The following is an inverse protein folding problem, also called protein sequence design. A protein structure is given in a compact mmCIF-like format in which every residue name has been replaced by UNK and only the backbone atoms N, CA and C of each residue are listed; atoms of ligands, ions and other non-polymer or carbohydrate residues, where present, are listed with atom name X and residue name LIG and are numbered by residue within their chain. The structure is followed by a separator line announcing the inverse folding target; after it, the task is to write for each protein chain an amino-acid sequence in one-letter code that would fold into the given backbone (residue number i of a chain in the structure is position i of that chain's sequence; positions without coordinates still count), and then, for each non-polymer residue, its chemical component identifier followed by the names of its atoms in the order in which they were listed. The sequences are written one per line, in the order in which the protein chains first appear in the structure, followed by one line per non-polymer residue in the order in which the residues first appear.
data_IF_561802896605
#
_entry.id   IF_561802896605
#
_cell.length_a   1.000
_cell.length_b   1.000
_cell.length_c   1.000
_cell.angle_alpha   90.00
_cell.angle_beta   90.00
_cell.angle_gamma   90.00
#
_symmetry.space_group_name_H-M   'P 1'
#
loop_
_entity.id
_entity.type
_entity.pdbx_description
1 polymer ?
#
# COMPACT_ATOMS: atom_id res chain seq x y z
N UNK A 1 42.68 4.87 7.00
CA UNK A 1 41.10 4.50 8.34
C UNK A 1 40.71 5.59 7.33
N UNK A 2 39.50 5.11 6.88
CA UNK A 2 38.74 5.96 6.26
C UNK A 2 37.50 5.99 6.74
N UNK A 3 37.17 7.23 7.41
CA UNK A 3 35.89 7.85 8.16
C UNK A 3 34.80 7.69 6.95
N UNK A 4 34.33 6.82 7.11
CA UNK A 4 32.95 6.72 6.66
C UNK A 4 31.87 7.65 6.94
N UNK A 5 31.71 8.60 6.58
CA UNK A 5 31.23 9.64 6.82
C UNK A 5 29.62 8.65 6.62
N UNK A 6 29.03 8.68 8.06
CA UNK A 6 27.36 8.13 7.96
C UNK A 6 26.49 9.12 7.11
N UNK A 7 26.17 8.80 6.25
CA UNK A 7 25.03 9.15 5.45
C UNK A 7 23.63 9.93 6.23
N UNK A 8 24.11 10.54 6.48
CA UNK A 8 22.81 11.39 7.36
C UNK A 8 21.29 11.32 6.33
N UNK A 9 20.57 10.49 7.40
CA UNK A 9 19.55 10.49 6.40
C UNK A 9 18.48 9.62 7.15
N UNK A 10 17.28 9.11 6.69
CA UNK A 10 16.23 8.28 7.18
C UNK A 10 16.82 6.73 6.82
N UNK A 11 17.06 6.22 8.03
CA UNK A 11 16.79 4.40 8.02
C UNK A 11 15.34 3.99 7.68
N UNK A 12 14.89 2.53 7.44
CA UNK A 12 14.20 2.05 7.07
C UNK A 12 13.48 1.82 8.17
N UNK A 13 13.41 1.76 9.77
CA UNK A 13 12.60 1.40 10.30
C UNK A 13 12.05 2.87 10.85
N UNK A 14 12.42 3.81 10.77
CA UNK A 14 12.04 5.46 10.52
C UNK A 14 10.70 5.65 9.39
N UNK A 15 11.04 4.94 8.70
CA UNK A 15 10.09 5.58 7.26
C UNK A 15 8.93 4.72 7.49
N UNK A 16 9.36 3.81 7.97
CA UNK A 16 8.21 2.62 7.79
C UNK A 16 7.31 3.13 9.33
N UNK A 17 7.88 3.63 10.53
CA UNK A 17 6.75 4.02 11.52
C UNK A 17 6.41 5.35 11.01
N UNK A 18 6.91 6.40 10.30
CA UNK A 18 6.23 7.16 9.38
C UNK A 18 5.14 7.07 8.76
N UNK A 19 5.22 5.90 7.69
CA UNK A 19 4.41 5.31 7.36
C UNK A 19 3.26 4.32 8.18
N UNK A 20 4.02 3.78 9.68
CA UNK A 20 2.20 3.18 10.51
C UNK A 20 1.73 4.52 11.17
N UNK A 21 2.31 5.18 11.14
CA UNK A 21 1.53 7.22 12.00
C UNK A 21 0.65 7.32 10.36
N UNK A 22 0.88 7.42 9.68
CA UNK A 22 0.18 8.37 8.40
C UNK A 22 -0.90 7.26 8.23
N UNK A 23 -0.52 5.54 8.05
CA UNK A 23 -2.00 4.76 7.87
C UNK A 23 -2.57 4.67 8.86
N UNK A 24 -2.42 5.19 10.09
CA UNK A 24 -3.29 5.16 10.95
C UNK A 24 -3.96 6.21 11.57
N UNK A 25 -3.67 6.92 11.25
CA UNK A 25 -4.58 8.54 10.83
C UNK A 25 -5.67 8.61 9.71
N UNK A 26 -5.64 7.79 8.92
CA UNK A 26 -6.01 7.93 7.12
C UNK A 26 -7.46 6.68 7.77
N UNK A 27 -6.81 5.80 8.23
CA UNK A 27 -7.49 4.47 8.60
C UNK A 27 -8.93 5.38 9.94
N UNK A 28 -8.29 5.68 10.97
CA UNK A 28 -9.40 6.50 11.63
C UNK A 28 -10.17 7.47 10.83
N UNK A 29 -9.70 8.42 10.16
CA UNK A 29 -9.92 9.58 9.63
C UNK A 29 -11.48 8.74 9.21
N UNK A 30 -11.10 7.99 8.08
CA UNK A 30 -12.48 6.93 7.51
C UNK A 30 -13.46 6.33 8.36
N UNK A 31 -13.12 6.22 9.62
CA UNK A 31 -13.47 5.75 10.67
C UNK A 31 -14.19 6.74 11.17
N UNK A 32 -14.00 8.21 11.94
CA UNK A 32 -14.64 8.86 12.61
C UNK A 32 -15.52 10.19 11.28
N UNK A 33 -14.74 10.15 10.16
CA UNK A 33 -15.78 10.98 9.14
C UNK A 33 -16.00 10.31 7.90
N UNK A 34 -17.00 9.24 8.01
CA UNK A 34 -17.22 8.27 7.04
C UNK A 34 -17.70 9.00 5.76
N UNK A 35 -17.25 8.58 4.62
CA UNK A 35 -17.81 9.13 3.02
C UNK A 35 -16.76 9.66 2.55
N UNK A 36 -17.01 10.77 1.65
CA UNK A 36 -16.29 11.90 0.76
C UNK A 36 -16.60 13.06 1.50
N UNK A 37 -15.95 13.33 2.80
CA UNK A 37 -15.74 14.43 3.55
C UNK A 37 -15.11 15.32 2.50
N UNK A 38 -15.55 16.79 2.16
CA UNK A 38 -14.95 18.27 1.90
C UNK A 38 -14.35 19.05 2.84
N UNK A 39 -14.69 18.64 4.37
CA UNK A 39 -14.23 19.45 5.37
C UNK A 39 -12.35 19.30 5.53
N UNK A 40 -12.11 20.48 5.34
CA UNK A 40 -10.54 20.93 4.88
C UNK A 40 -9.36 19.91 5.49
N UNK A 41 -10.32 20.09 7.13
CA UNK A 41 -9.16 18.99 7.98
C UNK A 41 -8.87 17.22 7.42
N UNK A 42 -10.64 17.05 6.82
CA UNK A 42 -10.42 15.68 6.79
C UNK A 42 -9.68 15.63 5.61
N UNK A 43 -9.80 16.37 4.65
CA UNK A 43 -8.90 16.35 3.25
C UNK A 43 -7.24 16.17 3.90
N UNK A 44 -6.73 17.07 4.63
CA UNK A 44 -5.39 17.40 4.92
C UNK A 44 -5.15 15.52 5.83
N UNK A 45 -5.84 15.19 6.69
CA UNK A 45 -5.66 13.67 7.31
C UNK A 45 -5.44 12.96 6.05
N UNK A 46 -6.29 12.96 5.04
CA UNK A 46 -6.68 11.75 3.97
C UNK A 46 -5.13 12.15 3.28
N UNK A 47 -4.85 13.45 2.67
CA UNK A 47 -3.68 14.03 2.31
C UNK A 47 -2.52 13.30 2.92
N UNK A 48 -2.01 13.37 4.13
CA UNK A 48 -1.00 13.10 5.18
C UNK A 48 -0.80 11.35 5.41
N UNK A 49 -1.90 10.37 5.34
CA UNK A 49 -2.65 9.18 4.89
C UNK A 49 -1.86 8.79 3.62
N UNK A 50 -2.07 9.26 2.58
CA UNK A 50 -1.70 8.80 1.19
C UNK A 50 0.23 8.71 0.96
N UNK A 51 0.83 9.06 2.06
CA UNK A 51 2.47 8.72 2.16
C UNK A 51 2.63 7.18 2.34
N UNK A 52 1.65 6.92 3.23
CA UNK A 52 1.94 5.63 3.43
C UNK A 52 2.25 4.24 2.43
N UNK A 53 1.38 4.03 1.60
CA UNK A 53 1.20 3.29 -0.01
C UNK A 53 2.41 3.29 -0.44
N UNK A 54 2.46 4.23 -0.95
CA UNK A 54 4.25 4.55 -1.57
C UNK A 54 5.60 4.07 -0.66
N UNK A 55 5.09 4.62 0.28
CA UNK A 55 6.70 3.53 1.02
C UNK A 55 6.81 2.26 1.31
N UNK A 56 5.48 1.56 1.37
CA UNK A 56 5.63 -0.03 1.26
C UNK A 56 5.71 -0.27 0.33
N UNK A 57 5.35 -0.16 -0.92
CA UNK A 57 5.62 -0.25 -2.10
C UNK A 57 7.14 -0.17 -2.77
N UNK A 58 7.76 1.00 -2.28
CA UNK A 58 9.20 0.69 -2.02
C UNK A 58 10.00 -0.08 -1.63
N UNK A 59 9.65 -0.40 -0.20
CA UNK A 59 10.09 -1.41 0.84
C UNK A 59 9.41 -2.83 0.30
N UNK A 60 8.39 -3.15 -0.35
CA UNK A 60 8.38 -4.56 -0.40
C UNK A 60 9.53 -4.70 -1.65
N UNK A 61 9.85 -3.85 -2.46
CA UNK A 61 10.48 -3.98 -3.47
C UNK A 61 12.10 -4.02 -3.17
N UNK A 62 12.33 -2.87 -1.74
CA UNK A 62 13.77 -3.39 -1.74
C UNK A 62 13.79 -4.82 -0.75
N UNK A 63 12.65 -5.13 0.46
CA UNK A 63 12.97 -6.26 0.84
C UNK A 63 13.12 -7.46 -0.58
N UNK A 64 12.67 -7.41 -1.64
CA UNK A 64 12.79 -8.56 -2.33
C UNK A 64 14.55 -8.62 -2.69
N UNK A 65 15.23 -7.62 -2.90
CA UNK A 65 16.30 -7.71 -3.29
C UNK A 65 17.49 -8.02 -2.27
N UNK A 66 16.36 -7.65 -0.70
CA UNK A 66 17.59 -7.86 0.36
C UNK A 66 17.58 -9.38 1.10
N UNK A 67 16.24 -10.12 0.42
CA UNK A 67 15.90 -11.51 0.93
C UNK A 67 16.43 -12.12 0.93
N UNK A 68 16.60 -13.67 1.96
CA UNK A 68 17.91 -14.85 1.03
C UNK A 68 16.62 -15.54 0.56
N UNK A 69 15.30 -15.55 0.99
CA UNK A 69 13.97 -16.34 0.49
C UNK A 69 12.82 -16.11 0.06
N UNK A 70 12.87 -15.85 -0.67
CA UNK A 70 11.54 -14.97 -1.62
C UNK A 70 10.36 -16.21 -1.66
N UNK A 71 10.52 -17.26 -1.54
CA UNK A 71 8.83 -18.15 -1.40
C UNK A 71 8.61 -17.68 0.04
N UNK A 72 9.61 -17.72 1.04
CA UNK A 72 9.53 -17.60 2.59
C UNK A 72 9.32 -16.32 2.97
N UNK A 73 9.06 -15.09 1.98
CA UNK A 73 8.77 -14.09 1.90
C UNK A 73 7.27 -13.63 1.45
N UNK A 74 7.17 -14.50 0.72
CA UNK A 74 5.64 -14.02 -0.49
C UNK A 74 4.55 -14.99 0.69
N UNK A 75 5.09 -16.19 1.19
CA UNK A 75 4.00 -17.24 2.01
C UNK A 75 3.58 -16.17 3.21
N UNK A 76 4.78 -15.57 3.72
CA UNK A 76 4.27 -14.53 4.71
C UNK A 76 3.38 -13.41 4.65
N UNK A 77 4.01 -12.44 3.49
CA UNK A 77 2.53 -11.87 2.38
C UNK A 77 1.52 -12.38 2.29
N UNK A 78 0.97 -13.47 1.66
CA UNK A 78 -0.17 -14.32 1.85
C UNK A 78 -0.83 -14.47 3.11
N UNK A 79 0.11 -15.04 3.71
CA UNK A 79 -0.68 -15.26 4.94
C UNK A 79 -1.23 -13.57 6.01
N UNK A 80 -0.12 -12.94 5.52
CA UNK A 80 -0.82 -11.26 6.43
C UNK A 80 -2.16 -11.46 5.64
N UNK A 81 -2.25 -11.06 4.32
CA UNK A 81 -3.12 -10.80 3.42
C UNK A 81 -3.90 -11.34 3.58
N UNK A 82 -4.13 -12.43 4.23
CA UNK A 82 -5.67 -13.66 4.43
C UNK A 82 -6.11 -13.02 5.68
N UNK A 83 -5.32 -12.79 6.87
CA UNK A 83 -5.81 -12.38 7.89
C UNK A 83 -6.30 -11.29 7.72
N UNK A 84 -5.66 -9.97 6.73
CA UNK A 84 -5.78 -8.52 7.03
C UNK A 84 -7.10 -8.41 5.90
N UNK A 85 -7.55 -9.36 5.52
CA UNK A 85 -8.85 -9.34 4.45
C UNK A 85 -10.15 -8.92 5.47
N UNK A 86 -10.24 -10.00 6.45
CA UNK A 86 -10.99 -9.86 7.68
C UNK A 86 -11.04 -8.62 8.36
N UNK A 87 -9.83 -8.49 9.06
CA UNK A 87 -9.52 -6.85 9.48
C UNK A 87 -10.07 -5.45 9.03
N UNK A 88 -9.75 -5.84 7.29
CA UNK A 88 -10.36 -4.57 6.50
C UNK A 88 -11.21 -4.59 5.99
N UNK A 89 -12.19 -5.85 6.07
CA UNK A 89 -13.50 -5.99 5.70
C UNK A 89 -14.34 -5.15 6.99
N UNK A 90 -13.68 -6.36 8.45
CA UNK A 90 -14.76 -5.65 9.44
C UNK A 90 -14.65 -3.85 10.15
N UNK A 91 -12.88 -3.76 9.75
CA UNK A 91 -12.94 -2.07 9.72
C UNK A 91 -13.81 -1.26 8.99
N UNK A 92 -14.05 -1.81 7.71
CA UNK A 92 -14.96 -0.36 6.53
C UNK A 92 -16.30 -1.20 6.58
N UNK A 93 -16.46 -2.51 6.98
CA UNK A 93 -18.20 -2.61 7.13
C UNK A 93 -18.18 -2.95 5.60
N UNK A 94 -17.29 -3.71 5.20
CA UNK A 94 -17.22 -4.78 3.90
C UNK A 94 -18.04 -6.36 4.02
N UNK A 95 -18.72 -6.78 3.39
CA UNK A 95 -19.04 -8.29 3.48
C UNK A 95 -17.59 -8.95 3.38
N UNK A 96 -17.53 -10.61 4.07
CA UNK A 96 -16.30 -11.29 4.31
C UNK A 96 -16.53 -11.81 2.83
N UNK A 97 -16.70 -12.03 2.11
CA UNK A 97 -17.10 -12.43 0.66
C UNK A 97 -17.00 -11.59 -0.30
N UNK A 98 -16.00 -11.76 -1.13
CA UNK A 98 -15.83 -10.42 -2.01
C UNK A 98 -17.51 -11.01 -3.30
N UNK A 99 -17.11 -9.73 -4.08
CA UNK A 99 -18.02 -9.47 -4.96
C UNK A 99 -19.45 -9.66 -4.77
N UNK A 100 -20.28 -9.03 -3.00
CA UNK A 100 -21.21 -9.28 -2.86
C UNK A 100 -21.90 -7.93 -3.14
N UNK A 101 -21.46 -6.88 -3.28
CA UNK A 101 -21.70 -5.54 -2.95
C UNK A 101 -21.05 -4.84 -4.66
N UNK A 102 -19.78 -4.65 -4.66
CA UNK A 102 -19.03 -4.17 -5.66
C UNK A 102 -17.50 -4.93 -6.27
N UNK A 103 -17.16 -4.37 -6.93
CA UNK A 103 -15.93 -5.08 -7.35
C UNK A 103 -14.88 -4.50 -7.07
N UNK A 104 -14.99 -3.21 -6.55
CA UNK A 104 -13.67 -2.33 -5.85
C UNK A 104 -13.38 -2.45 -4.34
N UNK A 105 -12.31 -2.38 -4.30
CA UNK A 105 -12.35 -2.30 -2.40
C UNK A 105 -12.44 -3.70 -1.78
N UNK A 106 -12.71 -4.75 -2.53
CA UNK A 106 -13.18 -6.02 -1.41
C UNK A 106 -11.93 -6.74 -0.44
N UNK A 107 -10.88 -5.70 -0.80
CA UNK A 107 -9.84 -6.56 0.40
C UNK A 107 -8.81 -5.16 0.83
N UNK A 108 -7.84 -5.69 1.52
CA UNK A 108 -7.24 -4.31 2.42
C UNK A 108 -6.14 -4.82 1.07
N UNK A 109 -4.78 -3.53 1.12
CA UNK A 109 -3.27 -3.47 0.30
C UNK A 109 -2.73 -4.68 0.21
N UNK A 110 -2.52 -5.32 1.66
CA UNK A 110 -1.66 -6.67 1.57
C UNK A 110 -1.94 -7.42 0.31
N UNK A 111 -2.98 -7.45 -0.25
CA UNK A 111 -2.98 -8.60 -1.02
C UNK A 111 -1.93 -8.36 -2.66
N UNK A 112 -2.75 -6.84 -3.15
CA UNK A 112 -1.46 -6.43 -4.14
C UNK A 112 -0.21 -6.26 -3.69
N UNK A 113 0.48 -5.99 -2.64
CA UNK A 113 2.14 -6.10 -2.12
C UNK A 113 2.40 -7.27 -2.24
N UNK A 114 1.58 -8.55 -1.68
CA UNK A 114 2.17 -9.95 -2.04
C UNK A 114 1.97 -10.08 -3.39
N UNK A 115 1.12 -9.87 -4.63
CA UNK A 115 1.42 -10.28 -5.83
C UNK A 115 2.27 -9.43 -6.61
N UNK A 116 2.65 -8.08 -5.96
CA UNK A 116 3.34 -7.10 -6.56
C UNK A 116 4.95 -7.90 -6.31
N UNK A 117 5.26 -8.38 -5.34
CA UNK A 117 6.30 -9.17 -4.88
C UNK A 117 6.32 -10.03 -5.85
N UNK A 118 5.55 -11.21 -6.09
CA UNK A 118 5.37 -12.28 -7.26
C UNK A 118 5.48 -11.69 -8.49
N UNK A 119 5.03 -10.74 -9.21
CA UNK A 119 4.96 -10.15 -10.11
C UNK A 119 6.93 -9.40 -10.43
N UNK A 120 7.32 -8.57 -9.65
CA UNK A 120 8.58 -8.19 -8.96
C UNK A 120 9.41 -9.70 -9.66
N UNK A 121 9.16 -10.62 -8.73
CA UNK A 121 10.32 -11.95 -9.09
C UNK A 121 10.13 -12.60 -10.58
N UNK A 122 8.98 -12.56 -11.63
CA UNK A 122 8.91 -13.02 -12.80
C UNK A 122 9.08 -12.30 -13.38
N UNK A 123 9.34 -10.93 -13.53
CA UNK A 123 10.24 -10.16 -14.67
C UNK A 123 11.68 -10.01 -14.33
N UNK A 124 12.16 -10.20 -13.22
CA UNK A 124 13.32 -9.91 -12.64
C UNK A 124 14.04 -11.69 -12.93
N UNK A 125 13.80 -12.52 -12.57
CA UNK A 125 14.17 -14.06 -12.52
C UNK A 125 13.53 -14.92 -13.28
N UNK A 126 12.41 -15.10 -13.73
CA UNK A 126 12.03 -15.97 -14.40
C UNK A 126 12.91 -15.93 -16.17
N UNK A 127 12.62 -17.12 -16.57
CA UNK A 127 13.07 -16.99 -17.86
C UNK A 127 12.22 -17.38 -18.88
N UNK A 128 11.10 -16.56 -18.76
CA UNK A 128 9.78 -16.33 -19.51
C UNK A 128 10.70 -15.25 -21.17
N UNK A 129 9.35 -15.92 -21.61
CA UNK A 129 9.46 -15.08 -23.34
C UNK A 129 8.83 -13.49 -22.21
N UNK A 130 9.05 -12.32 -23.55
CA UNK A 130 8.29 -11.25 -23.07
C UNK A 130 6.76 -11.42 -23.00
N UNK A 131 6.15 -11.94 -23.79
CA UNK A 131 5.00 -12.34 -23.88
C UNK A 131 4.30 -12.79 -23.01
N UNK A 132 4.74 -14.14 -22.12
CA UNK A 132 4.55 -14.82 -20.73
C UNK A 132 4.56 -13.74 -19.37
N UNK A 133 5.54 -12.83 -19.34
CA UNK A 133 5.58 -12.21 -18.41
C UNK A 133 4.49 -11.06 -18.85
N UNK A 134 3.87 -10.48 -20.34
CA UNK A 134 3.05 -9.62 -20.29
C UNK A 134 1.50 -10.37 -19.83
N UNK A 135 1.41 -11.31 -20.06
CA UNK A 135 -0.13 -12.24 -19.87
C UNK A 135 -0.09 -12.57 -18.10
N UNK A 136 1.15 -12.75 -17.56
CA UNK A 136 1.52 -13.12 -15.97
C UNK A 136 1.24 -11.65 -15.63
N UNK A 137 1.65 -10.64 -16.03
CA UNK A 137 1.19 -8.72 -15.62
C UNK A 137 -0.47 -8.87 -15.79
N UNK A 138 -1.00 -9.20 -16.70
CA UNK A 138 -2.61 -8.93 -16.94
C UNK A 138 -3.19 -9.80 -15.93
N UNK A 139 -2.80 -11.25 -15.76
CA UNK A 139 -3.65 -11.51 -15.05
C UNK A 139 -3.29 -11.27 -13.70
N UNK A 140 -2.41 -10.88 -13.26
CA UNK A 140 -1.91 -10.13 -11.70
C UNK A 140 -2.64 -8.80 -11.60
N UNK A 141 -2.75 -8.40 -12.64
CA UNK A 141 -3.51 -6.98 -12.53
C UNK A 141 -5.14 -7.27 -12.43
N UNK A 142 -5.57 -8.27 -12.85
CA UNK A 142 -7.03 -8.89 -12.63
C UNK A 142 -7.67 -9.17 -11.62
N UNK A 143 -6.71 -10.25 -10.52
CA UNK A 143 -6.75 -10.83 -9.43
C UNK A 143 -6.84 -9.59 -8.23
N UNK A 144 -5.43 -8.59 -8.58
CA UNK A 144 -5.30 -7.70 -7.51
C UNK A 144 -6.32 -6.07 -7.81
N UNK A 145 -7.11 -6.17 -9.02
CA UNK A 145 -7.76 -5.30 -9.46
C UNK A 145 -8.89 -5.20 -8.45
N UNK A 146 -9.82 -6.13 -7.44
CA UNK A 146 -10.53 -5.47 -5.99
C UNK A 146 -9.66 -5.67 -4.93
N UNK A 147 -8.60 -5.66 -4.86
CA UNK A 147 -7.96 -4.45 -3.56
C UNK A 147 -7.88 -2.93 -3.44
N UNK A 148 -7.22 -2.76 -2.33
CA UNK A 148 -7.28 -1.48 -2.30
C UNK A 148 -6.25 -0.83 -2.62
N UNK A 149 -6.05 0.37 -3.47
CA UNK A 149 -4.94 0.39 -4.36
C UNK A 149 -5.07 -0.32 -5.95
N UNK A 150 -5.81 -0.97 -6.24
CA UNK A 150 -6.04 -1.91 -7.31
C UNK A 150 -4.66 -2.48 -7.53
N UNK A 151 -4.48 -2.86 -9.35
CA UNK A 151 -3.51 -3.26 -9.32
C UNK A 151 -2.43 -2.40 -9.67
N UNK A 152 -2.55 -1.21 -9.16
CA UNK A 152 -1.48 -0.04 -9.68
C UNK A 152 -0.25 -0.47 -8.22
N UNK A 153 -0.76 -0.45 -6.53
CA UNK A 153 -0.08 -0.77 -6.34
C UNK A 153 1.17 -1.97 -6.60
N UNK A 154 0.61 -2.92 -7.11
CA UNK A 154 1.65 -3.71 -8.16
C UNK A 154 2.44 -3.69 -8.84
N UNK A 155 1.81 -2.45 -9.85
CA UNK A 155 2.71 -2.37 -11.26
C UNK A 155 3.54 -0.99 -10.17
N UNK A 156 3.54 -0.88 -9.42
CA UNK A 156 4.34 0.66 -8.85
C UNK A 156 5.32 -0.29 -8.19
N UNK A 157 5.32 -1.32 -7.36
CA UNK A 157 6.09 -2.40 -7.01
C UNK A 157 6.90 -2.91 -8.11
N UNK A 158 6.44 -2.93 -9.27
CA UNK A 158 7.38 -3.38 -9.94
C UNK A 158 8.51 -2.78 -10.70
N UNK A 159 7.74 -1.69 -11.34
CA UNK A 159 8.48 -0.31 -11.92
C UNK A 159 9.32 0.58 -10.67
N UNK A 160 9.48 0.06 -9.26
CA UNK A 160 10.35 0.85 -8.71
C UNK A 160 11.37 -0.29 -8.18
N UNK A 161 11.21 -1.58 -8.59
CA UNK A 161 12.17 -2.72 -8.38
C UNK A 161 12.94 -2.94 -9.44
N UNK A 162 12.51 -2.72 -10.69
CA UNK A 162 13.06 -3.10 -12.29
C UNK A 162 13.92 -1.75 -12.16
N UNK A 163 13.73 -0.83 -11.67
CA UNK A 163 14.44 0.56 -11.93
C UNK A 163 15.80 0.85 -10.24
N UNK A 164 15.64 -0.55 -9.96
CA UNK A 164 16.17 -0.15 -8.69
C UNK A 164 17.52 0.92 -8.70
N UNK A 165 18.15 1.53 -7.84
CA UNK A 165 19.38 2.28 -8.44
C UNK A 165 19.20 3.45 -9.12
N UNK A 166 17.89 3.95 -9.30
CA UNK A 166 17.80 5.02 -10.56
C UNK A 166 16.67 5.82 -9.84
N UNK A 167 17.02 6.10 -8.64
CA UNK A 167 15.51 6.99 -8.20
C UNK A 167 14.97 7.90 -8.99
N UNK A 168 15.45 8.52 -10.19
CA UNK A 168 14.14 9.21 -10.82
C UNK A 168 13.47 8.90 -10.86
N UNK A 169 13.94 7.51 -11.94
CA UNK A 169 12.98 6.75 -12.98
C UNK A 169 11.98 6.15 -11.89
N UNK A 170 12.51 5.39 -10.73
CA UNK A 170 11.24 4.72 -9.25
C UNK A 170 10.22 5.49 -9.65
N UNK A 171 10.86 7.22 -9.02
CA UNK A 171 9.72 8.00 -8.59
C UNK A 171 9.02 8.26 -9.99
N UNK A 172 9.26 8.73 -10.88
CA UNK A 172 8.49 9.25 -12.05
C UNK A 172 7.58 7.83 -12.98
N UNK A 173 8.09 6.78 -12.07
CA UNK A 173 7.36 5.49 -12.78
C UNK A 173 5.75 5.36 -11.92
N UNK A 174 6.02 5.30 -10.97
CA UNK A 174 5.33 5.07 -9.31
C UNK A 174 4.50 6.05 -9.49
N UNK A 175 4.86 7.66 -10.05
CA UNK A 175 3.75 8.84 -9.63
C UNK A 175 3.16 8.38 -11.00
N UNK A 176 3.63 7.64 -12.47
CA UNK A 176 2.86 7.53 -13.62
C UNK A 176 1.72 6.80 -13.51
N UNK A 177 1.60 5.88 -12.54
CA UNK A 177 0.70 4.70 -12.12
C UNK A 177 -0.55 5.41 -10.83
N UNK A 178 0.45 6.78 -10.15
CA UNK A 178 -0.39 7.06 -9.29
C UNK A 178 -1.22 7.96 -10.21
N UNK A 179 -1.11 8.36 -11.06
CA UNK A 179 -1.82 9.61 -11.76
C UNK A 179 -3.14 8.69 -12.48
N UNK A 180 -2.54 7.28 -12.92
CA UNK A 180 -3.66 6.34 -13.75
C UNK A 180 -4.68 6.42 -12.62
N UNK A 181 -4.13 6.31 -11.31
CA UNK A 181 -5.14 5.48 -10.34
C UNK A 181 -5.99 7.06 -10.29
N UNK A 182 -5.73 7.79 -9.94
CA UNK A 182 -6.53 9.14 -9.69
C UNK A 182 -7.14 9.62 -11.04
N UNK A 183 -7.12 9.50 -11.84
CA UNK A 183 -7.91 9.57 -13.61
C UNK A 183 -9.19 8.14 -13.08
N UNK A 184 -9.03 6.66 -12.48
CA UNK A 184 -10.00 6.37 -12.49
C UNK A 184 -11.01 7.11 -11.63
N UNK A 185 -10.76 7.33 -9.87
CA UNK A 185 -10.80 7.80 -9.27
C UNK A 185 -11.76 9.15 -9.74
N UNK A 186 -11.00 10.25 -10.19
CA UNK A 186 -11.67 11.11 -11.06
C UNK A 186 -13.13 10.65 -11.94
N UNK A 187 -12.84 9.39 -13.28
CA UNK A 187 -13.94 9.51 -13.57
C UNK A 187 -15.28 8.41 -13.21
N UNK A 188 -14.54 7.59 -11.87
CA UNK A 188 -15.91 7.00 -11.41
C UNK A 188 -15.96 6.38 -9.89
N UNK A 189 -15.27 7.58 -9.18
CA UNK A 189 -15.88 7.75 -7.58
C UNK A 189 -15.73 8.79 -7.07
N UNK A 190 -14.65 9.77 -6.99
CA UNK A 190 -15.12 10.93 -6.08
C UNK A 190 -14.17 12.00 -6.75
N UNK A 191 -14.22 13.08 -7.70
CA UNK A 191 -13.32 14.17 -8.19
C UNK A 191 -12.29 15.05 -7.02
N UNK A 192 -12.52 14.93 -5.54
CA UNK A 192 -11.98 15.68 -4.93
C UNK A 192 -10.85 14.78 -4.39
N UNK A 193 -11.67 13.58 -4.22
CA UNK A 193 -10.77 12.24 -3.71
C UNK A 193 -9.88 12.01 -4.49
N UNK A 194 -9.87 11.86 -5.95
CA UNK A 194 -8.92 11.72 -6.83
C UNK A 194 -7.90 12.24 -7.21
N UNK A 195 -7.88 13.75 -6.44
CA UNK A 195 -6.84 15.28 -6.13
C UNK A 195 -5.61 14.52 -5.65
N UNK A 196 -6.85 14.07 -3.53
CA UNK A 196 -5.81 13.58 -2.75
C UNK A 196 -5.01 12.51 -3.05
N UNK A 197 -5.22 11.74 -4.31
CA UNK A 197 -4.04 10.65 -4.70
C UNK A 197 -2.75 11.33 -4.59
N UNK A 198 -3.18 12.25 -5.09
CA UNK A 198 -1.38 12.61 -6.09
C UNK A 198 -1.03 13.67 -4.52
N UNK A 199 -1.25 13.37 -3.43
CA UNK A 199 -0.59 13.41 -2.09
C UNK A 199 0.61 12.41 -2.27
N UNK A 200 0.26 11.35 -2.67
CA UNK A 200 1.15 10.38 -2.15
C UNK A 200 2.86 10.83 -3.05
N UNK A 201 3.23 12.41 -3.85
CA UNK A 201 4.19 12.70 -4.09
C UNK A 201 5.15 13.45 -3.04
N UNK A 202 4.12 13.64 -1.96
CA UNK A 202 5.13 14.02 -0.81
C UNK A 202 5.64 13.02 0.04
N UNK A 203 5.49 11.26 -0.66
CA UNK A 203 6.51 10.25 0.11
C UNK A 203 7.97 10.99 -0.75
N UNK A 204 8.06 11.24 -1.93
CA UNK A 204 9.06 11.94 -2.50
C UNK A 204 10.30 12.30 -1.86
N UNK A 205 10.43 13.34 -1.06
CA UNK A 205 11.13 13.86 -0.53
C UNK A 205 11.70 12.80 0.67
N UNK A 206 10.46 12.29 1.09
CA UNK A 206 11.01 11.22 2.23
C UNK A 206 11.84 9.50 1.84
N UNK A 207 11.50 9.59 0.55
CA UNK A 207 12.06 8.20 0.42
C UNK A 207 13.51 9.06 -0.09
N UNK A 208 14.04 9.90 -0.80
CA UNK A 208 15.23 10.57 -1.31
C UNK A 208 16.17 10.75 0.33
N UNK A 209 15.91 10.82 1.33
CA UNK A 209 16.41 10.73 2.75
C UNK A 209 16.47 9.29 3.17
N UNK A 210 16.20 8.07 2.47
CA UNK A 210 16.39 6.86 2.82
C UNK A 210 18.25 6.61 2.41
N UNK A 211 18.77 6.35 3.50
CA UNK A 211 20.12 6.08 3.85
C UNK A 211 20.50 5.07 3.42
N UNK A 212 19.70 3.53 2.81
CA UNK A 212 20.26 2.65 2.70
C UNK A 212 20.55 1.47 3.94
N UNK A 213 19.90 1.97 5.04
CA UNK A 213 20.45 1.13 6.37
C UNK A 213 18.58 0.84 6.69
N UNK A 214 19.10 -0.66 7.48
CA UNK A 214 17.70 -0.96 7.94
C UNK A 214 17.39 -0.31 9.53
N UNK A 215 18.49 0.10 9.91
CA UNK A 215 17.78 0.76 11.45
C UNK A 215 17.97 -0.08 12.54
N UNK A 216 18.13 0.27 14.15
CA UNK A 216 18.77 -0.70 15.04
C UNK A 216 17.23 -1.37 15.24
N UNK A 217 16.31 -1.15 15.29
CA UNK A 217 14.88 -2.08 15.80
C UNK A 217 15.08 -3.51 14.45
N UNK A 218 15.32 -4.40 15.26
CA UNK A 218 15.23 -5.32 14.09
C UNK A 218 13.46 -5.86 14.55
N UNK A 219 13.02 -5.69 15.49
CA UNK A 219 11.38 -6.10 15.17
C UNK A 219 10.62 -5.23 14.27
N UNK A 220 10.85 -4.88 13.58
CA UNK A 220 10.17 -3.45 13.00
C UNK A 220 9.21 -4.62 11.98
N UNK A 221 9.71 -5.32 11.31
CA UNK A 221 8.85 -6.12 10.34
C UNK A 221 8.07 -7.18 11.34
N UNK A 222 7.91 -7.28 12.28
CA UNK A 222 7.37 -8.16 13.50
C UNK A 222 5.72 -7.32 13.63
N UNK A 223 6.71 -6.45 14.10
CA UNK A 223 5.60 -4.89 14.24
C UNK A 223 4.45 -4.87 13.06
N UNK A 224 5.35 -4.59 12.06
CA UNK A 224 4.21 -4.31 10.91
C UNK A 224 3.14 -5.53 10.89
N UNK A 225 3.97 -6.74 10.69
CA UNK A 225 2.79 -7.71 10.89
C UNK A 225 1.73 -8.01 11.65
N UNK A 226 1.87 -7.33 12.99
CA UNK A 226 0.64 -7.44 13.80
C UNK A 226 0.09 -6.41 13.66
N UNK A 227 0.61 -5.13 14.12
CA UNK A 227 -0.23 -4.17 14.06
C UNK A 227 -0.95 -3.65 12.62
N UNK A 228 -0.61 -4.00 11.32
CA UNK A 228 -1.61 -3.85 10.33
C UNK A 228 -2.86 -4.20 10.73
N UNK A 229 -3.40 -5.84 11.05
CA UNK A 229 -4.28 -6.22 11.41
C UNK A 229 -5.01 -5.39 12.88
N UNK A 230 -4.35 -5.58 13.02
CA UNK A 230 -4.75 -5.07 14.23
C UNK A 230 -5.45 -3.74 14.65
N UNK A 231 -4.50 -2.41 14.14
CA UNK A 231 -5.24 -1.52 13.98
C UNK A 231 -6.68 -1.36 13.47
N UNK A 232 -6.92 -2.33 11.84
CA UNK A 232 -7.49 -1.86 11.50
C UNK A 232 -8.89 -2.43 12.01
N UNK A 233 -8.56 -3.86 13.01
CA UNK A 233 -9.36 -4.67 13.32
C UNK A 233 -10.46 -3.36 14.82
N UNK A 234 -9.29 -2.67 15.57
CA UNK A 234 -9.74 -1.54 16.66
C UNK A 234 -10.39 -0.42 16.08
N UNK A 235 -9.99 -0.01 14.32
CA UNK A 235 -11.09 0.92 13.79
C UNK A 235 -11.97 0.49 13.31
N UNK A 236 -12.53 -1.01 13.20
CA UNK A 236 -13.80 -1.68 13.04
C UNK A 236 -14.67 -1.77 14.08
N UNK A 237 -13.91 -1.53 15.40
CA UNK A 237 -14.50 -1.72 16.58
C UNK A 237 -15.12 -0.03 16.69
N UNK A 238 -14.39 0.54 16.77
CA UNK A 238 -14.46 2.24 16.97
C UNK A 238 -16.04 2.70 16.06
N UNK A 239 -15.58 2.04 14.85
CA UNK A 239 -16.84 2.41 13.50
C UNK A 239 -18.10 1.43 14.49
N UNK A 240 -17.81 0.34 14.92
CA UNK A 240 -19.22 -0.39 15.21
C UNK A 240 -19.89 0.09 16.30
N UNK A 241 -19.26 0.79 16.84
CA UNK A 241 -19.80 1.56 18.90
C UNK A 241 -20.20 2.91 18.18
N UNK A 242 -19.87 3.61 16.70
CA UNK A 242 -20.37 4.97 16.68
C UNK A 242 -21.46 5.12 15.54
N UNK A 243 -21.39 4.04 14.50
CA UNK A 243 -22.26 3.85 13.70
C UNK A 243 -23.05 2.58 13.60
N UNK A 244 -22.76 1.01 14.42
CA UNK A 244 -23.36 0.49 13.99
C UNK A 244 -23.03 -0.96 13.65
N UNK A 245 -23.17 -1.61 13.70
CA UNK A 245 -22.61 -2.89 12.96
C UNK A 245 -23.12 -3.19 11.39
N UNK A 246 -24.09 -2.68 11.11
CA UNK A 246 -24.63 -2.81 9.46
C UNK A 246 -24.12 -1.38 8.73
N UNK A 247 -23.05 -0.42 9.71
CA UNK A 247 -22.91 0.74 8.43
C UNK A 247 -21.54 0.92 7.66
N UNK A 248 -21.20 0.66 6.63
CA UNK A 248 -20.29 0.91 5.61
C UNK A 248 -19.56 2.14 5.82
N UNK A 249 -18.55 2.43 5.85
CA UNK A 249 -17.44 3.93 5.69
C UNK A 249 -17.42 4.73 4.18
N UNK A 250 -18.26 3.85 3.29
CA UNK A 250 -18.50 4.83 1.91
C UNK A 250 -17.39 3.92 1.19
N UNK A 251 -16.01 3.72 1.29
CA UNK A 251 -15.31 2.92 0.47
C UNK A 251 -15.77 1.61 -0.23
N UNK A 252 -17.25 1.12 0.26
CA UNK A 252 -17.55 0.25 -0.82
C UNK A 252 -18.84 0.71 -1.28
N UNK A 253 -19.53 1.85 -1.28
CA UNK A 253 -20.21 2.14 -2.08
C UNK A 253 -20.24 2.42 -3.52
N UNK A 254 -19.69 1.59 -4.60
CA UNK A 254 -19.50 1.73 -5.46
C UNK A 254 -20.24 0.73 -6.61
#
# INVERSE_FOLDING_TARGET
MAYTDKVKGLNANTLKLIAIVAMTLDHLTWTLFPGYSTEWYVILLHIIGRITAPIMWFFIAEGYYHTHNIKKYAARLFILAVISHFAYNFCFGIPFIPFQTTIFNQTGVVWSLAWGLVLLYIFDKAEWKAWQKSVAAIIICLITFPSDWSCIATMAILSIGMNRGNFKKQMTHMMACVVMYAIVYFLFIDKIYALIQLGTCLTIPLLRLYNGERGTFRGMGKLFYVYYPLHLFICGMIRVILWGVGYSTGTANF
#
